data_IF_864289484824
#
_entry.id   IF_864289484824
#
_cell.length_a   1.000
_cell.length_b   1.000
_cell.length_c   1.000
_cell.angle_alpha   90.00
_cell.angle_beta   90.00
_cell.angle_gamma   90.00
#
_symmetry.space_group_name_H-M   'P 1'
#
loop_
_entity.id
_entity.type
_entity.pdbx_description
1 polymer ?
#
# COMPACT_ATOMS: atom_id res chain seq x y z
N UNK A 1 9.50 -49.31 72.92
CA UNK A 1 10.49 -48.59 71.72
C UNK A 1 9.51 -48.34 70.75
N UNK A 2 9.27 -47.29 70.48
CA UNK A 2 8.43 -46.54 69.62
C UNK A 2 8.72 -46.52 68.19
N UNK A 3 7.32 -46.63 67.61
CA UNK A 3 7.64 -46.35 65.92
C UNK A 3 7.55 -44.60 65.56
N UNK A 4 8.19 -44.59 65.08
CA UNK A 4 8.21 -43.26 64.48
C UNK A 4 7.50 -43.34 62.94
N UNK A 5 6.90 -42.70 62.35
CA UNK A 5 5.86 -42.80 61.03
C UNK A 5 6.25 -41.83 60.56
N UNK A 6 6.70 -41.25 59.12
CA UNK A 6 7.02 -39.71 58.38
C UNK A 6 5.82 -39.51 57.55
N UNK A 7 6.03 -38.23 57.47
CA UNK A 7 4.45 -37.71 56.27
C UNK A 7 5.02 -37.40 55.68
N UNK A 8 4.79 -37.33 54.41
CA UNK A 8 5.66 -36.98 52.92
C UNK A 8 4.57 -35.88 52.93
N UNK A 9 5.02 -34.72 52.60
CA UNK A 9 4.17 -33.60 51.97
C UNK A 9 4.84 -33.34 50.33
N UNK A 10 4.27 -33.79 49.32
CA UNK A 10 4.44 -33.42 48.01
C UNK A 10 3.88 -32.58 47.73
N UNK A 11 4.61 -31.12 47.44
CA UNK A 11 4.55 -30.23 46.93
C UNK A 11 4.50 -29.99 45.34
N UNK A 12 3.38 -29.57 44.84
CA UNK A 12 2.83 -29.50 43.70
C UNK A 12 3.38 -28.19 43.19
N UNK A 13 4.43 -28.55 42.40
CA UNK A 13 4.35 -26.92 41.22
C UNK A 13 3.79 -26.57 40.15
N UNK A 14 2.61 -25.87 40.00
CA UNK A 14 1.95 -25.89 38.73
C UNK A 14 2.87 -24.55 38.27
N UNK A 15 3.37 -25.18 37.15
CA UNK A 15 3.87 -23.85 35.97
C UNK A 15 2.67 -23.32 35.04
N UNK A 16 2.72 -22.24 35.64
CA UNK A 16 1.82 -21.12 34.68
C UNK A 16 2.46 -20.80 33.64
N UNK A 17 2.47 -21.46 32.45
CA UNK A 17 2.89 -20.52 31.41
C UNK A 17 2.29 -19.32 30.87
N UNK A 18 3.39 -18.27 31.06
CA UNK A 18 2.79 -17.00 30.76
C UNK A 18 3.42 -16.88 29.14
N UNK A 19 1.78 -16.99 28.67
CA UNK A 19 2.05 -16.86 27.01
C UNK A 19 2.18 -14.92 26.76
N UNK A 20 3.27 -14.33 26.76
CA UNK A 20 3.78 -12.86 26.20
C UNK A 20 2.76 -12.93 25.28
N UNK A 21 1.55 -12.30 25.66
CA UNK A 21 0.85 -11.84 24.22
C UNK A 21 1.49 -10.60 23.75
N UNK A 22 2.58 -10.98 22.42
CA UNK A 22 2.81 -10.05 21.64
C UNK A 22 1.90 -8.56 21.56
N UNK A 23 2.24 -7.69 21.80
CA UNK A 23 1.39 -6.47 21.38
C UNK A 23 1.14 -6.57 19.93
N UNK A 24 0.09 -6.02 19.20
CA UNK A 24 -0.18 -5.88 17.87
C UNK A 24 0.18 -4.46 17.42
N UNK A 25 0.63 -4.30 16.46
CA UNK A 25 1.29 -3.04 15.69
C UNK A 25 0.09 -2.88 14.55
N UNK A 26 0.01 -1.35 14.08
CA UNK A 26 -0.72 -0.90 13.50
C UNK A 26 -0.82 -2.04 11.92
N UNK A 27 0.16 -2.45 11.71
CA UNK A 27 0.31 -3.51 10.06
C UNK A 27 0.02 -5.07 10.20
N UNK A 28 -0.09 -5.52 11.98
CA UNK A 28 0.20 -6.34 11.76
C UNK A 28 -1.63 -7.54 11.46
N UNK A 29 -2.30 -6.58 11.39
CA UNK A 29 -3.94 -7.02 11.72
C UNK A 29 -4.04 -6.63 10.01
N UNK A 30 -5.03 -7.15 9.42
CA UNK A 30 -5.31 -6.77 7.96
C UNK A 30 -6.99 -6.42 8.16
N UNK A 31 -7.20 -6.33 9.62
CA UNK A 31 -9.02 -5.95 10.44
C UNK A 31 -9.03 -4.57 9.88
N UNK A 32 -9.88 -3.90 9.32
CA UNK A 32 -10.46 -2.71 9.05
C UNK A 32 -10.35 -1.80 10.24
N UNK A 33 -9.41 -0.87 10.38
CA UNK A 33 -9.30 0.26 11.57
C UNK A 33 -10.55 1.11 11.46
N UNK A 34 -11.21 1.11 12.87
CA UNK A 34 -12.05 2.26 12.57
C UNK A 34 -11.85 3.78 13.33
N UNK A 35 -11.71 4.28 12.70
CA UNK A 35 -11.24 5.92 13.32
C UNK A 35 -12.39 6.84 12.75
N UNK A 36 -11.85 7.86 13.79
CA UNK A 36 -12.71 9.10 13.80
C UNK A 36 -11.77 10.52 13.19
N UNK A 37 -12.09 11.17 12.65
CA UNK A 37 -11.14 12.48 11.95
C UNK A 37 -12.16 13.96 12.23
N UNK A 38 -11.83 14.94 12.53
CA UNK A 38 -12.20 15.95 12.26
C UNK A 38 -11.33 17.18 12.05
N UNK A 39 -11.94 17.95 10.58
CA UNK A 39 -11.09 19.23 10.25
C UNK A 39 -11.51 19.50 9.37
N UNK A 40 -11.00 21.42 9.11
CA UNK A 40 -11.55 21.85 8.00
C UNK A 40 -10.39 21.72 6.83
N UNK A 41 -10.89 21.14 5.68
CA UNK A 41 -9.60 20.82 4.01
C UNK A 41 -9.37 21.86 3.62
N UNK A 42 -10.49 23.16 3.94
CA UNK A 42 -9.77 24.64 3.00
C UNK A 42 -9.00 24.90 3.90
N UNK A 43 -9.06 24.76 5.38
CA UNK A 43 -7.54 24.85 6.16
C UNK A 43 -6.40 24.14 6.17
N UNK A 44 -6.28 22.70 5.52
CA UNK A 44 -5.77 22.15 5.98
C UNK A 44 -4.70 22.05 4.37
N UNK A 45 -5.32 22.62 3.62
CA UNK A 45 -4.88 23.64 2.13
C UNK A 45 -4.12 24.19 2.12
N UNK A 46 -4.77 25.20 2.71
CA UNK A 46 -4.20 26.86 2.72
C UNK A 46 -3.21 27.02 3.87
N UNK A 47 -3.00 26.28 5.12
CA UNK A 47 -1.91 26.24 6.08
C UNK A 47 -1.16 25.54 6.26
N UNK A 48 -0.98 24.17 5.55
CA UNK A 48 -0.08 23.10 4.78
C UNK A 48 0.78 23.18 3.91
N UNK A 49 2.02 22.70 4.23
CA UNK A 49 2.93 22.60 2.97
C UNK A 49 3.69 21.43 2.88
N UNK A 50 4.58 20.63 2.68
CA UNK A 50 5.84 19.94 2.98
C UNK A 50 6.66 20.21 4.13
N UNK A 51 6.99 21.09 4.48
CA UNK A 51 7.19 21.67 6.40
C UNK A 51 6.40 21.95 7.21
N UNK A 52 5.21 22.72 6.80
CA UNK A 52 3.87 22.67 7.67
C UNK A 52 3.06 21.85 8.04
N UNK A 53 2.75 21.51 9.31
CA UNK A 53 1.20 20.35 9.31
C UNK A 53 0.57 21.49 10.70
N UNK A 54 -0.95 20.79 10.13
CA UNK A 54 -1.98 20.81 10.99
C UNK A 54 -1.82 20.43 12.14
N UNK A 55 -2.30 20.65 13.50
CA UNK A 55 -2.84 20.27 14.46
C UNK A 55 -3.83 19.81 14.62
N UNK A 56 -3.90 18.35 15.04
CA UNK A 56 -5.50 17.51 14.66
C UNK A 56 -5.56 16.31 15.86
N UNK A 57 -6.74 15.82 16.13
CA UNK A 57 -6.45 14.67 16.59
C UNK A 57 -7.22 13.59 15.72
N UNK A 58 -6.61 12.33 16.36
CA UNK A 58 -7.22 10.66 15.19
C UNK A 58 -7.76 9.64 16.67
N UNK A 59 -9.27 9.73 16.07
CA UNK A 59 -9.74 8.82 17.58
C UNK A 59 -9.65 7.36 16.86
N UNK A 60 -9.47 6.58 17.46
CA UNK A 60 -9.26 5.09 16.97
C UNK A 60 -10.09 4.03 17.99
N UNK A 61 -10.81 2.87 17.40
CA UNK A 61 -10.96 1.83 18.28
C UNK A 61 -9.32 0.35 18.59
N UNK A 62 -9.11 0.75 19.57
CA UNK A 62 -7.79 -0.02 20.02
C UNK A 62 -8.27 -1.54 20.10
N UNK A 63 -7.46 -2.38 20.49
CA UNK A 63 -7.46 -3.85 19.78
C UNK A 63 -8.60 -4.36 21.40
N UNK A 64 -8.46 -3.31 22.49
CA UNK A 64 -9.73 -3.92 23.47
C UNK A 64 -10.91 -3.26 23.09
N UNK A 65 -10.87 -2.88 21.99
CA UNK A 65 -12.61 -2.46 22.33
C UNK A 65 -12.88 -0.93 22.52
N UNK A 66 -11.70 -0.51 23.25
CA UNK A 66 -11.96 1.19 23.68
C UNK A 66 -11.26 1.79 22.52
N UNK A 67 -11.98 3.14 22.63
CA UNK A 67 -11.32 4.08 21.97
C UNK A 67 -10.54 5.17 22.78
N UNK A 68 -9.51 4.98 22.08
CA UNK A 68 -8.16 5.78 22.37
C UNK A 68 -8.12 7.34 21.43
N UNK A 69 -7.60 7.93 22.10
CA UNK A 69 -7.35 9.62 21.09
C UNK A 69 -5.61 10.07 20.71
N UNK A 70 -5.49 9.78 19.74
CA UNK A 70 -3.84 10.38 19.35
C UNK A 70 -3.62 11.78 18.66
N UNK A 71 -2.84 13.10 19.41
CA UNK A 71 -2.55 13.83 19.26
C UNK A 71 -1.52 14.01 17.51
N UNK A 72 -2.26 14.25 16.79
CA UNK A 72 -1.59 14.10 14.94
C UNK A 72 -1.60 15.67 14.72
N UNK A 73 -0.70 15.85 13.42
CA UNK A 73 -0.39 16.60 12.68
C UNK A 73 -0.33 15.96 10.89
N UNK A 74 -1.10 16.79 11.01
CA UNK A 74 -1.81 16.51 9.21
C UNK A 74 -1.32 17.35 8.53
N UNK A 75 -0.90 17.23 7.37
CA UNK A 75 -0.73 18.14 6.02
C UNK A 75 -1.23 17.59 4.63
N UNK A 76 -1.60 18.53 4.12
CA UNK A 76 -1.38 18.00 2.08
C UNK A 76 -0.36 16.98 1.40
N UNK A 77 -0.13 16.11 1.01
CA UNK A 77 0.94 15.74 -0.26
C UNK A 77 0.20 15.68 -1.15
N UNK A 78 1.64 15.42 -2.70
CA UNK A 78 1.39 15.21 -3.72
C UNK A 78 1.04 16.08 -4.26
N UNK A 79 0.66 16.08 -5.58
CA UNK A 79 1.03 17.28 -6.78
C UNK A 79 -0.46 17.32 -7.21
N UNK A 80 -0.97 16.16 -8.43
CA UNK A 80 -2.48 15.70 -9.13
C UNK A 80 -3.64 16.17 -8.11
N UNK A 81 -3.29 15.50 -7.01
CA UNK A 81 -4.92 15.28 -6.56
C UNK A 81 -5.01 16.50 -5.71
N UNK A 82 -3.92 16.61 -4.83
CA UNK A 82 -3.75 17.93 -4.11
C UNK A 82 -4.69 19.07 -4.98
N UNK A 83 -4.16 19.17 -6.55
CA UNK A 83 -4.87 20.40 -6.42
C UNK A 83 -6.40 19.86 -7.41
N UNK A 84 -6.76 18.92 -7.76
CA UNK A 84 -7.96 18.46 -8.50
C UNK A 84 -9.05 17.46 -8.06
N UNK A 85 -8.48 16.90 -6.17
CA UNK A 85 -9.50 16.13 -5.79
C UNK A 85 -10.40 16.87 -4.50
N UNK A 86 -11.60 16.69 -4.43
CA UNK A 86 -12.20 16.81 -2.66
C UNK A 86 -11.35 16.91 -1.76
N UNK A 87 -11.18 15.36 -1.34
CA UNK A 87 -10.10 15.51 -0.14
C UNK A 87 -8.97 15.34 -0.68
N UNK A 88 -7.91 15.96 -0.26
CA UNK A 88 -6.11 15.49 -0.64
C UNK A 88 -5.70 14.35 0.00
N UNK A 89 -5.03 13.85 -0.65
CA UNK A 89 -3.97 12.83 0.31
C UNK A 89 -3.34 13.45 1.40
N UNK A 90 -3.42 12.75 2.40
CA UNK A 90 -2.95 13.44 3.85
C UNK A 90 -1.73 12.65 4.20
N UNK A 91 -0.60 13.36 4.82
CA UNK A 91 0.82 12.37 5.57
C UNK A 91 -0.02 13.18 6.80
N UNK A 92 -0.22 11.87 7.61
CA UNK A 92 -0.52 11.79 9.61
C UNK A 92 0.83 11.84 10.00
N UNK A 93 1.46 12.42 11.37
CA UNK A 93 2.26 13.06 11.84
C UNK A 93 1.71 12.32 13.54
N UNK A 94 2.17 11.33 13.66
CA UNK A 94 2.14 11.15 15.74
C UNK A 94 3.30 12.31 16.15
N UNK A 95 2.49 12.89 17.33
CA UNK A 95 3.67 13.67 18.07
C UNK A 95 4.28 12.80 18.92
N UNK A 96 5.49 13.03 19.42
CA UNK A 96 6.66 12.10 19.41
C UNK A 96 6.27 10.89 20.74
N UNK A 97 5.43 11.04 21.49
CA UNK A 97 5.10 9.97 22.43
C UNK A 97 3.30 9.72 22.44
N UNK A 98 2.96 9.77 21.02
CA UNK A 98 1.63 9.27 21.26
C UNK A 98 1.78 8.22 20.55
N UNK A 99 2.74 7.23 19.76
CA UNK A 99 2.25 6.17 19.71
C UNK A 99 3.20 5.23 20.21
N UNK A 100 3.39 5.73 21.47
CA UNK A 100 4.40 4.20 22.16
C UNK A 100 3.65 3.67 23.23
N UNK A 101 3.84 2.40 22.90
CA UNK A 101 2.89 1.39 23.83
C UNK A 101 1.42 1.43 23.38
N UNK A 102 1.23 1.94 22.31
CA UNK A 102 -0.48 1.15 21.74
C UNK A 102 -0.53 0.92 20.18
N UNK A 103 -1.28 0.94 19.34
CA UNK A 103 -0.99 0.38 18.18
C UNK A 103 -0.29 1.26 16.93
N UNK A 104 0.20 2.33 17.16
CA UNK A 104 0.41 3.44 16.72
C UNK A 104 2.08 2.58 16.92
N UNK A 105 2.41 2.18 17.61
CA UNK A 105 4.09 2.44 18.06
C UNK A 105 5.23 1.76 16.77
N UNK A 106 5.91 2.67 16.65
CA UNK A 106 7.32 2.39 15.58
C UNK A 106 6.24 2.90 14.47
N UNK A 107 5.18 3.37 14.06
CA UNK A 107 4.34 4.29 12.85
C UNK A 107 4.24 5.71 12.81
N UNK A 108 5.09 6.27 13.39
CA UNK A 108 5.31 7.85 13.47
C UNK A 108 4.45 8.96 12.60
N UNK A 109 5.11 8.26 11.22
CA UNK A 109 4.44 9.31 10.00
C UNK A 109 3.85 7.86 8.74
N UNK A 110 2.53 8.42 8.63
CA UNK A 110 1.72 7.80 7.96
C UNK A 110 1.58 8.36 6.69
N UNK A 111 1.12 7.89 5.73
CA UNK A 111 0.64 8.24 4.19
C UNK A 111 -0.67 7.83 4.73
N UNK A 112 -1.77 8.66 4.67
CA UNK A 112 -3.38 8.14 4.62
C UNK A 112 -3.95 8.12 3.27
N UNK A 113 -4.63 7.50 2.41
CA UNK A 113 -4.99 7.39 1.35
C UNK A 113 -6.58 8.04 1.39
N UNK A 114 -7.05 8.72 0.74
CA UNK A 114 -8.74 9.24 1.28
C UNK A 114 -9.43 9.12 -0.57
N UNK A 115 -10.70 9.51 -0.96
CA UNK A 115 -11.03 8.83 -1.84
C UNK A 115 -10.96 10.22 -2.58
N UNK A 116 -11.05 10.66 -4.28
CA UNK A 116 -10.30 12.32 -4.38
C UNK A 116 -11.95 12.62 -4.67
N UNK A 117 -12.87 11.66 -4.60
CA UNK A 117 -14.54 12.96 -4.89
C UNK A 117 -14.84 12.66 -3.72
N UNK A 118 -16.13 13.29 -3.41
CA UNK A 118 -17.41 12.88 -2.45
C UNK A 118 -18.47 12.27 -3.57
N UNK A 119 -18.31 11.70 -4.21
CA UNK A 119 -19.74 10.85 -5.09
C UNK A 119 -19.76 9.04 -4.26
N UNK A 120 -20.69 8.96 -4.55
CA UNK A 120 -21.03 7.25 -3.85
C UNK A 120 -20.20 6.42 -4.52
N UNK A 121 -19.05 6.61 -5.36
CA UNK A 121 -18.55 5.48 -6.42
C UNK A 121 -17.08 5.81 -5.54
N UNK A 122 -16.55 6.72 -4.57
CA UNK A 122 -15.28 7.13 -4.54
C UNK A 122 -14.34 6.29 -3.84
N UNK A 123 -15.17 5.11 -2.92
CA UNK A 123 -14.12 4.44 -2.29
C UNK A 123 -13.86 3.06 -3.19
N UNK A 124 -14.90 2.86 -4.40
CA UNK A 124 -14.59 1.94 -5.02
C UNK A 124 -13.26 2.05 -5.33
N UNK A 125 -12.79 3.35 -5.98
CA UNK A 125 -11.18 3.61 -6.52
C UNK A 125 -10.10 3.51 -5.52
N UNK A 126 -10.64 3.91 -3.96
CA UNK A 126 -9.77 3.27 -2.77
C UNK A 126 -9.42 1.99 -2.69
N UNK A 127 -10.32 1.05 -3.09
CA UNK A 127 -10.34 -0.72 -2.34
C UNK A 127 -9.67 -0.76 -3.92
N UNK A 128 -9.79 -0.21 -4.95
CA UNK A 128 -8.93 -0.86 -6.54
C UNK A 128 -7.55 -0.46 -6.49
N UNK A 129 -7.16 0.40 -5.54
CA UNK A 129 -6.24 1.08 -5.70
C UNK A 129 -5.29 0.26 -4.23
N UNK A 130 -6.19 -0.28 -3.13
CA UNK A 130 -5.44 -1.08 -2.08
C UNK A 130 -5.30 -2.24 -2.66
N UNK A 131 -5.99 -2.93 -3.22
CA UNK A 131 -6.01 -4.34 -4.11
C UNK A 131 -4.77 -4.09 -4.46
N UNK A 132 -4.17 -3.44 -5.29
CA UNK A 132 -2.88 -3.26 -6.13
C UNK A 132 -1.80 -3.29 -4.87
N UNK A 133 -1.83 -2.84 -3.59
CA UNK A 133 -0.73 -3.33 -2.37
C UNK A 133 -0.94 -4.50 -2.68
N UNK A 134 -1.83 -5.36 -2.30
CA UNK A 134 -2.05 -6.57 -1.53
C UNK A 134 -1.27 -7.43 -2.65
N UNK A 135 -2.15 -7.20 -4.33
CA UNK A 135 -1.63 -7.60 -5.75
C UNK A 135 -0.01 -7.57 -5.35
N UNK A 136 0.70 -6.38 -5.19
CA UNK A 136 2.12 -6.26 -4.99
C UNK A 136 2.74 -7.55 -4.22
N UNK A 137 2.52 -7.52 -2.52
CA UNK A 137 3.05 -7.94 -1.81
C UNK A 137 2.89 -9.41 -2.49
N UNK A 138 1.98 -9.96 -3.07
CA UNK A 138 1.83 -11.56 -3.41
C UNK A 138 3.53 -12.11 -4.18
N UNK A 139 4.05 -10.98 -5.00
CA UNK A 139 5.31 -10.94 -6.38
C UNK A 139 6.36 -10.43 -5.45
N UNK A 140 6.49 -9.63 -4.45
CA UNK A 140 7.52 -8.79 -4.14
C UNK A 140 7.46 -8.63 -2.49
N UNK A 141 8.36 -9.01 -1.93
CA UNK A 141 8.95 -8.66 -0.82
C UNK A 141 9.15 -7.51 -0.26
N UNK A 142 9.17 -6.55 -1.03
CA UNK A 142 10.08 -4.96 -1.20
C UNK A 142 8.85 -4.18 -1.48
N UNK A 143 7.81 -4.20 -0.43
CA UNK A 143 6.80 -3.23 -0.18
C UNK A 143 6.47 -2.18 1.07
N UNK A 144 5.42 -1.54 0.99
CA UNK A 144 5.40 -0.69 2.23
C UNK A 144 3.70 -1.58 2.67
N UNK A 145 3.66 -1.68 3.82
CA UNK A 145 2.70 -2.32 4.55
C UNK A 145 1.37 -1.59 4.23
N UNK A 146 0.53 -1.75 4.37
CA UNK A 146 -0.58 -1.33 4.23
C UNK A 146 -1.97 -1.68 5.05
N UNK A 147 -2.81 -0.85 5.51
CA UNK A 147 -3.99 -1.41 6.35
C UNK A 147 -5.01 -0.32 5.75
N UNK A 148 -6.50 -1.36 5.41
CA UNK A 148 -8.12 -0.25 5.55
C UNK A 148 -8.10 0.37 6.72
N UNK A 149 -8.87 1.32 6.86
CA UNK A 149 -9.43 2.38 7.28
C UNK A 149 -10.90 2.46 7.20
N UNK A 150 -11.78 2.54 8.50
CA UNK A 150 -13.14 3.30 8.38
C UNK A 150 -13.36 4.59 8.84
N UNK A 151 -13.25 5.34 7.77
CA UNK A 151 -13.42 7.20 8.44
C UNK A 151 -14.81 7.35 9.10
N UNK A 152 -15.09 7.77 10.01
CA UNK A 152 -16.00 8.32 10.39
C UNK A 152 -15.67 10.09 10.13
N UNK A 153 -15.80 10.83 9.05
CA UNK A 153 -15.24 12.36 9.22
C UNK A 153 -16.42 13.07 9.18
N UNK A 154 -15.74 14.18 10.10
CA UNK A 154 -16.91 15.35 10.46
C UNK A 154 -15.76 16.41 9.46
N UNK A 155 -16.39 17.22 8.48
CA UNK A 155 -15.75 18.21 7.75
C UNK A 155 -16.04 19.47 8.49
N UNK A 156 -15.25 20.46 9.01
CA UNK A 156 -15.62 21.76 9.85
C UNK A 156 -15.78 22.92 8.50
N UNK A 157 -15.37 22.06 7.55
CA UNK A 157 -16.22 23.44 5.87
C UNK A 157 -17.46 23.33 5.89
N UNK A 158 -18.34 22.02 6.38
CA UNK A 158 -19.48 22.41 6.38
C UNK A 158 -20.26 22.89 7.26
N UNK A 159 -21.38 23.66 7.21
CA UNK A 159 -22.18 24.23 8.46
C UNK A 159 -23.25 23.23 9.05
N UNK A 160 -23.39 22.22 8.17
CA UNK A 160 -24.32 21.32 8.76
C UNK A 160 -23.55 20.36 9.90
N UNK A 161 -22.53 20.58 9.85
CA UNK A 161 -21.53 19.47 10.58
C UNK A 161 -22.14 17.91 10.69
N UNK A 162 -22.64 17.60 9.47
CA UNK A 162 -22.75 15.97 9.25
C UNK A 162 -21.78 15.57 9.23
N UNK A 163 -21.62 14.24 10.25
CA UNK A 163 -20.80 13.17 9.72
C UNK A 163 -20.46 12.53 8.75
N UNK A 164 -20.16 11.59 7.81
CA UNK A 164 -19.93 10.87 6.33
C UNK A 164 -18.54 9.94 6.86
N UNK A 165 -19.27 8.47 6.22
CA UNK A 165 -17.79 7.19 6.02
C UNK A 165 -17.33 7.52 4.94
N UNK A 166 -16.38 7.15 5.26
CA UNK A 166 -15.15 7.14 4.12
C UNK A 166 -14.78 6.10 4.16
N UNK A 167 -14.02 4.99 2.96
CA UNK A 167 -13.10 4.10 2.89
C UNK A 167 -11.35 4.63 3.11
N UNK A 168 -10.62 4.52 3.22
CA UNK A 168 -9.97 5.45 3.16
C UNK A 168 -8.39 3.75 3.28
N UNK A 169 -6.98 4.09 3.72
CA UNK A 169 -6.23 3.17 3.65
C UNK A 169 -4.48 4.02 4.54
N UNK A 170 -3.92 3.04 5.50
CA UNK A 170 -2.98 3.75 5.84
C UNK A 170 -1.54 3.18 5.02
N UNK A 171 -0.79 3.98 4.54
CA UNK A 171 0.55 3.20 3.92
C UNK A 171 1.91 3.85 5.29
N UNK A 172 2.90 2.87 5.70
CA UNK A 172 3.83 2.64 5.86
C UNK A 172 4.94 3.64 5.34
N UNK A 173 5.58 4.01 6.76
CA UNK A 173 6.74 5.03 6.55
C UNK A 173 8.16 4.81 5.16
N UNK A 174 8.71 5.42 4.62
CA UNK A 174 9.92 5.37 3.53
C UNK A 174 10.47 4.38 4.98
N UNK A 175 10.87 5.28 6.21
CA UNK A 175 11.98 4.68 7.06
C UNK A 175 11.73 3.70 7.71
N UNK A 176 10.42 3.20 7.71
CA UNK A 176 10.40 1.70 8.32
C UNK A 176 10.42 0.68 7.13
N UNK A 177 10.13 0.67 6.07
CA UNK A 177 10.56 0.21 5.30
C UNK A 177 12.12 -0.32 5.14
N UNK A 178 12.51 1.17 5.27
CA UNK A 178 14.42 1.05 4.99
C UNK A 178 14.90 -0.36 6.39
N UNK A 179 14.02 0.23 7.32
CA UNK A 179 14.54 -0.24 8.37
C UNK A 179 14.28 -1.97 8.65
N UNK A 180 13.23 -1.99 7.89
CA UNK A 180 12.76 -3.62 8.14
C UNK A 180 13.73 -4.62 7.18
N UNK A 181 14.76 -3.74 6.11
CA UNK A 181 15.31 -4.69 5.37
C UNK A 181 16.91 -3.91 5.53
N UNK A 182 17.25 -3.52 6.65
CA UNK A 182 18.60 -2.96 7.38
C UNK A 182 19.10 -1.84 5.76
N UNK A 183 18.54 -1.30 5.14
CA UNK A 183 18.29 -0.30 3.88
C UNK A 183 18.77 1.01 4.28
N UNK A 184 18.63 2.07 2.75
CA UNK A 184 18.67 3.09 2.98
C UNK A 184 17.54 3.46 1.63
N UNK A 185 16.66 4.54 1.25
CA UNK A 185 16.01 4.42 0.62
C UNK A 185 16.93 6.15 -0.17
N UNK A 186 16.91 5.65 -1.32
CA UNK A 186 17.70 6.69 -1.93
C UNK A 186 16.97 8.03 -2.68
N UNK A 187 16.98 9.38 -2.15
CA UNK A 187 16.61 10.24 -2.61
C UNK A 187 17.37 10.85 -3.54
N UNK A 188 16.43 12.02 -4.35
CA UNK A 188 16.73 12.69 -5.51
C UNK A 188 18.21 11.84 -6.40
N UNK A 189 18.38 11.08 -6.89
CA UNK A 189 19.47 10.38 -6.77
C UNK A 189 18.66 9.14 -8.56
N UNK A 190 19.22 9.86 -9.75
CA UNK A 190 18.87 9.05 -11.11
C UNK A 190 19.36 7.55 -11.10
N UNK A 191 18.35 6.71 -11.26
CA UNK A 191 18.88 5.11 -11.21
C UNK A 191 18.10 4.76 -12.84
N UNK A 192 19.30 4.66 -13.64
CA UNK A 192 18.66 3.64 -14.62
C UNK A 192 18.06 2.62 -14.53
N UNK A 193 16.48 2.08 -14.52
CA UNK A 193 15.90 0.80 -14.51
C UNK A 193 17.12 -0.53 -14.96
N UNK A 194 18.05 -0.35 -15.40
CA UNK A 194 19.24 -1.24 -15.66
C UNK A 194 20.13 -1.65 -14.69
N UNK A 195 19.89 -0.48 -13.57
CA UNK A 195 20.93 -1.03 -12.34
C UNK A 195 20.31 -1.34 -11.11
N UNK A 196 18.74 -1.41 -11.56
CA UNK A 196 17.65 -2.63 -10.39
C UNK A 196 18.71 -3.73 -10.59
N UNK A 197 18.63 -4.59 -9.04
CA UNK A 197 18.56 -6.21 -9.62
C UNK A 197 17.17 -6.66 -9.85
N UNK A 198 18.19 -7.47 -10.91
CA UNK A 198 17.17 -7.84 -12.07
C UNK A 198 16.27 -9.00 -11.67
N UNK A 199 15.74 -9.67 -10.99
CA UNK A 199 15.04 -10.39 -10.40
C UNK A 199 13.95 -9.29 -9.93
N UNK A 200 13.92 -8.47 -8.67
CA UNK A 200 13.19 -7.50 -8.21
C UNK A 200 12.60 -6.28 -9.33
N UNK A 201 13.61 -6.00 -10.46
CA UNK A 201 12.99 -5.00 -11.43
C UNK A 201 12.16 -5.73 -12.40
N UNK A 202 12.08 -7.18 -12.95
CA UNK A 202 11.21 -7.68 -13.93
C UNK A 202 9.47 -8.10 -12.68
N UNK A 203 10.23 -8.08 -11.43
CA UNK A 203 8.91 -8.40 -10.88
C UNK A 203 8.20 -7.32 -11.17
N UNK A 204 8.86 -5.88 -10.76
CA UNK A 204 8.46 -4.69 -10.33
C UNK A 204 8.02 -4.55 -11.75
N UNK A 205 8.55 -4.89 -13.17
CA UNK A 205 7.87 -4.30 -14.44
C UNK A 205 7.28 -4.87 -14.75
N UNK A 206 6.75 -6.14 -14.50
CA UNK A 206 5.74 -7.63 -15.49
C UNK A 206 4.16 -6.76 -13.95
N UNK A 207 4.48 -6.33 -12.96
CA UNK A 207 3.62 -6.17 -11.95
C UNK A 207 2.50 -4.62 -12.20
N UNK A 208 3.46 -4.03 -12.77
CA UNK A 208 3.33 -2.40 -13.12
C UNK A 208 2.50 -2.98 -14.94
N UNK A 209 2.55 -4.16 -15.22
CA UNK A 209 2.07 -3.97 -16.83
C UNK A 209 0.56 -5.00 -16.23
N UNK A 210 0.62 -5.90 -15.18
CA UNK A 210 -0.34 -6.24 -14.49
C UNK A 210 -1.57 -5.37 -14.46
N UNK A 211 -1.15 -4.09 -13.87
CA UNK A 211 -2.13 -3.17 -12.86
C UNK A 211 -2.38 -2.27 -14.37
N UNK A 212 -1.78 -2.03 -15.72
CA UNK A 212 -1.85 -1.26 -16.17
C UNK A 212 -1.04 0.32 -16.05
N UNK A 213 -0.09 0.09 -15.29
CA UNK A 213 0.58 1.37 -14.74
C UNK A 213 1.94 2.17 -15.86
N UNK A 214 1.54 2.97 -16.37
CA UNK A 214 2.41 3.53 -17.02
C UNK A 214 2.73 5.07 -16.69
N UNK A 215 2.51 5.22 -15.53
CA UNK A 215 2.69 6.43 -15.02
C UNK A 215 4.08 6.33 -13.23
N UNK A 216 5.22 5.66 -14.19
CA UNK A 216 6.23 5.25 -13.29
C UNK A 216 7.43 5.74 -14.02
N UNK A 217 8.61 5.92 -13.04
CA UNK A 217 10.08 6.15 -13.52
C UNK A 217 10.82 6.05 -12.62
N UNK A 218 11.69 4.51 -12.46
CA UNK A 218 13.21 4.62 -11.21
C UNK A 218 14.24 5.60 -11.91
N UNK A 219 14.48 5.89 -13.12
CA UNK A 219 15.34 7.08 -13.63
C UNK A 219 14.84 8.60 -13.04
N UNK A 220 13.58 8.49 -12.48
CA UNK A 220 13.15 9.97 -11.69
C UNK A 220 12.85 9.44 -10.46
N UNK A 221 12.45 8.67 -9.73
CA UNK A 221 11.80 8.40 -8.83
C UNK A 221 9.92 8.43 -8.95
N UNK A 222 10.02 8.25 -9.95
CA UNK A 222 8.15 8.97 -9.79
C UNK A 222 7.73 7.99 -9.59
N UNK A 223 6.60 7.39 -8.91
CA UNK A 223 5.42 6.67 -8.19
C UNK A 223 6.57 5.07 -8.12
N UNK A 224 7.68 5.24 -7.71
CA UNK A 224 8.62 4.43 -7.36
C UNK A 224 9.67 4.89 -6.50
N UNK A 225 10.13 4.41 -5.48
CA UNK A 225 11.24 4.57 -4.38
C UNK A 225 12.45 3.80 -4.65
N UNK A 226 13.60 4.45 -4.70
CA UNK A 226 14.83 2.90 -4.81
C UNK A 226 15.40 2.71 -3.15
N UNK A 227 15.22 1.54 -2.88
CA UNK A 227 15.95 0.88 -1.64
C UNK A 227 16.78 0.24 -2.08
N UNK A 228 18.37 0.96 -1.13
CA UNK A 228 19.58 0.22 -1.41
C UNK A 228 19.80 -0.77 -0.07
N UNK A 229 19.69 -1.80 -0.45
CA UNK A 229 19.95 -3.06 0.43
C UNK A 229 21.69 -3.05 0.92
N UNK A 230 22.62 -3.07 -0.22
CA UNK A 230 24.15 -2.98 -0.32
C UNK A 230 24.50 -2.30 -0.77
N UNK A 231 26.04 -1.91 -1.13
CA UNK A 231 26.56 -0.81 -2.13
C UNK A 231 26.40 -1.30 -3.42
N UNK A 232 26.34 -2.65 -3.48
CA UNK A 232 25.58 -2.89 -4.94
C UNK A 232 24.51 -3.37 -5.70
N UNK A 233 23.49 -3.72 -4.29
CA UNK A 233 22.07 -3.80 -4.66
C UNK A 233 21.38 -2.59 -4.28
N UNK A 234 20.70 -2.75 -5.62
CA UNK A 234 19.37 -1.68 -5.20
C UNK A 234 17.84 -1.79 -6.01
N UNK A 235 17.13 -1.98 -5.37
CA UNK A 235 15.45 -2.57 -5.68
C UNK A 235 14.52 -1.48 -5.47
N UNK A 236 13.53 -1.40 -6.53
CA UNK A 236 12.29 -0.99 -6.50
C UNK A 236 11.31 -1.18 -5.65
N UNK A 237 11.03 0.03 -5.00
CA UNK A 237 9.98 0.23 -3.93
C UNK A 237 8.87 1.01 -4.81
N UNK A 238 7.62 0.41 -4.97
CA UNK A 238 6.08 0.73 -6.04
C UNK A 238 5.11 1.28 -5.07
N UNK A 239 4.63 2.28 -5.54
CA UNK A 239 3.69 2.78 -4.55
C UNK A 239 3.11 3.83 -5.80
N UNK A 240 1.31 4.48 -4.71
CA UNK A 240 1.05 5.39 -6.17
C UNK A 240 0.07 4.40 -7.34
N UNK A 241 -0.69 3.62 -6.90
CA UNK A 241 -1.53 2.96 -7.51
C UNK A 241 -2.67 3.72 -7.98
N UNK A 242 -3.19 4.86 -7.81
CA UNK A 242 -4.40 5.05 -8.50
C UNK A 242 -4.43 5.44 -9.52
N UNK A 243 -3.49 6.07 -10.76
CA UNK A 243 -3.89 5.71 -12.25
C UNK A 243 -3.12 4.85 -12.71
N UNK A 244 -4.08 3.60 -12.47
CA UNK A 244 -4.11 2.64 -13.59
C UNK A 244 -5.18 2.01 -13.92
N UNK A 245 -5.01 1.08 -15.12
CA UNK A 245 -6.03 0.34 -15.30
C UNK A 245 -6.85 -0.50 -14.96
N UNK A 246 -6.27 -1.18 -13.48
CA UNK A 246 -6.53 -1.49 -12.57
C UNK A 246 -8.13 -0.86 -12.13
N UNK A 247 -7.57 0.40 -11.55
CA UNK A 247 -8.54 1.65 -11.11
C UNK A 247 -9.65 2.18 -11.86
N UNK A 248 -8.73 2.67 -12.78
CA UNK A 248 -9.44 3.20 -13.95
C UNK A 248 -10.34 4.73 -13.04
N UNK A 249 -9.94 5.20 -12.60
CA UNK A 249 -10.52 6.33 -12.31
C UNK A 249 -11.39 7.32 -13.10
N UNK A 250 -12.09 8.29 -13.16
CA UNK A 250 -12.39 9.31 -14.08
C UNK A 250 -11.59 10.22 -14.01
N UNK A 251 -10.50 10.84 -13.02
CA UNK A 251 -9.80 11.64 -13.47
C UNK A 251 -7.96 10.93 -14.15
N UNK A 252 -8.14 9.98 -14.17
CA UNK A 252 -6.71 8.87 -15.03
C UNK A 252 -6.54 10.05 -16.09
N UNK A 253 -5.00 10.17 -16.59
CA UNK A 253 -4.60 10.93 -17.37
C UNK A 253 -3.01 9.99 -18.14
N UNK A 254 -3.34 10.29 -18.89
CA UNK A 254 -2.23 9.56 -20.29
C UNK A 254 -0.89 10.02 -20.09
N UNK A 255 0.22 10.09 -19.74
CA UNK A 255 1.40 10.52 -20.04
C UNK A 255 1.44 10.40 -21.64
N UNK A 256 2.33 11.50 -21.93
CA UNK A 256 2.08 11.99 -23.45
C UNK A 256 3.46 11.47 -23.59
N UNK A 257 4.12 10.88 -22.96
CA UNK A 257 5.53 9.86 -23.16
C UNK A 257 5.57 8.26 -23.51
N UNK A 258 4.27 8.14 -23.42
CA UNK A 258 3.61 6.64 -23.95
C UNK A 258 2.74 6.65 -25.35
N UNK A 259 2.41 5.66 -25.89
CA UNK A 259 1.49 5.37 -27.38
C UNK A 259 0.22 4.58 -26.72
N UNK A 260 -0.27 5.23 -25.27
CA UNK A 260 -1.83 4.25 -25.79
C UNK A 260 -2.57 5.66 -25.31
N UNK A 261 -3.68 5.42 -25.45
CA UNK A 261 -5.17 5.92 -25.72
C UNK A 261 -5.33 6.41 -24.73
N UNK A 262 -5.73 4.88 -23.30
CA UNK A 262 -6.19 5.04 -22.20
C UNK A 262 -5.46 4.36 -20.84
N UNK A 263 -5.43 4.92 -19.55
CA UNK A 263 -4.87 3.94 -18.59
C UNK A 263 -5.04 2.75 -18.29
N UNK A 264 -6.74 2.03 -19.36
CA UNK A 264 -7.19 0.78 -19.15
C UNK A 264 -6.08 -0.44 -20.28
N UNK A 265 -5.27 0.51 -21.22
CA UNK A 265 -4.16 -0.31 -21.90
C UNK A 265 -3.35 -0.46 -21.35
N UNK A 266 -2.58 -1.78 -21.48
CA UNK A 266 -1.16 -2.60 -20.86
C UNK A 266 -0.30 -2.10 -22.03
N UNK A 267 0.67 -1.49 -21.07
CA UNK A 267 2.35 -1.30 -21.92
C UNK A 267 3.25 -1.87 -21.57
N UNK A 268 3.94 -2.65 -21.61
CA UNK A 268 5.44 -3.10 -21.39
C UNK A 268 6.11 -1.69 -21.22
N UNK A 269 6.84 -1.30 -19.80
CA UNK A 269 7.59 -0.50 -19.37
C UNK A 269 8.88 -0.67 -19.12
N UNK A 270 9.52 -1.80 -19.19
CA UNK A 270 10.56 -2.37 -18.06
C UNK A 270 12.08 -3.03 -19.03
N UNK A 271 12.89 -2.94 -18.50
CA UNK A 271 13.54 -3.14 -19.41
C UNK A 271 14.48 -4.43 -20.17
N UNK A 272 14.85 -4.73 -20.99
CA UNK A 272 14.90 -6.34 -21.59
C UNK A 272 16.34 -6.57 -20.22
N UNK A 273 16.08 -7.86 -20.06
CA UNK A 273 16.71 -8.67 -19.13
C UNK A 273 16.98 -10.04 -19.66
N UNK A 274 17.59 -11.43 -19.37
CA UNK A 274 17.45 -12.31 -19.23
C UNK A 274 16.07 -12.89 -19.61
N UNK A 275 16.48 -13.79 -20.87
CA UNK A 275 15.09 -14.40 -21.03
C UNK A 275 14.48 -15.49 -19.96
N UNK A 276 15.57 -16.44 -19.86
CA UNK A 276 15.21 -17.51 -18.67
C UNK A 276 14.60 -16.63 -17.77
N UNK A 277 15.27 -15.86 -16.84
CA UNK A 277 15.12 -15.24 -15.78
C UNK A 277 13.45 -14.51 -16.19
N UNK A 278 13.37 -14.29 -17.61
CA UNK A 278 11.98 -13.12 -17.43
C UNK A 278 10.98 -14.65 -17.57
N UNK A 279 11.09 -15.83 -18.02
CA UNK A 279 10.17 -17.03 -18.26
C UNK A 279 9.97 -17.49 -16.74
N UNK A 280 10.83 -17.27 -16.05
CA UNK A 280 11.33 -17.61 -14.39
C UNK A 280 10.02 -16.50 -13.87
N UNK A 281 10.22 -15.45 -13.75
CA UNK A 281 9.19 -14.48 -13.37
C UNK A 281 7.51 -14.97 -14.14
N UNK A 282 7.41 -14.82 -15.04
CA UNK A 282 6.43 -15.28 -15.47
C UNK A 282 5.45 -16.43 -14.66
N UNK A 283 6.41 -17.44 -14.84
CA UNK A 283 6.14 -18.66 -14.20
C UNK A 283 5.52 -18.54 -12.51
N UNK A 284 6.51 -17.86 -11.99
CA UNK A 284 6.27 -17.20 -10.63
C UNK A 284 4.37 -16.49 -10.54
N UNK A 285 4.63 -15.68 -11.46
CA UNK A 285 2.78 -14.78 -11.88
C UNK A 285 1.98 -15.77 -11.98
N UNK A 286 1.79 -17.26 -12.78
CA UNK A 286 1.16 -17.94 -13.01
C UNK A 286 0.95 -18.83 -11.94
N UNK A 287 1.75 -19.47 -10.84
CA UNK A 287 1.76 -19.83 -10.05
C UNK A 287 1.19 -19.11 -8.93
N UNK A 288 0.80 -17.42 -9.18
CA UNK A 288 0.54 -16.64 -7.97
C UNK A 288 -0.82 -16.42 -8.41
N UNK A 289 -1.45 -16.78 -9.48
CA UNK A 289 -2.92 -16.29 -10.17
C UNK A 289 -3.82 -16.43 -9.15
N UNK A 290 -4.47 -17.88 -8.46
CA UNK A 290 -4.87 -18.09 -7.78
C UNK A 290 -5.22 -17.41 -6.23
N UNK A 291 -3.88 -17.13 -5.76
CA UNK A 291 -3.65 -16.56 -4.59
C UNK A 291 -4.22 -14.72 -4.97
N UNK A 292 -4.06 -14.22 -5.83
CA UNK A 292 -4.29 -13.05 -6.58
C UNK A 292 -5.52 -12.97 -7.05
N UNK A 293 -6.34 -14.00 -6.79
CA UNK A 293 -8.07 -13.63 -6.79
C UNK A 293 -9.18 -13.97 -5.65
N UNK A 294 -7.86 -14.26 -4.92
CA UNK A 294 -8.51 -14.51 -3.50
C UNK A 294 -8.64 -13.08 -3.11
N UNK A 295 -7.37 -12.25 -3.01
CA UNK A 295 -7.26 -10.81 -2.50
C UNK A 295 -8.40 -10.25 -2.74
N UNK A 296 -8.87 -10.41 -4.22
CA UNK A 296 -10.19 -9.63 -4.61
C UNK A 296 -11.22 -10.00 -4.13
N UNK A 297 -11.52 -11.15 -3.67
CA UNK A 297 -12.62 -11.96 -3.09
C UNK A 297 -12.60 -11.66 -1.61
N UNK A 298 -11.44 -11.11 -0.61
CA UNK A 298 -11.93 -10.79 0.08
C UNK A 298 -12.53 -8.95 0.28
N UNK A 299 -11.66 -8.62 -0.30
CA UNK A 299 -12.20 -7.22 -1.03
C UNK A 299 -13.58 -6.86 -1.04
N UNK A 300 -14.17 -8.41 -1.79
CA UNK A 300 -15.16 -7.73 -2.96
C UNK A 300 -16.63 -7.19 -2.21
N UNK A 301 -16.92 -7.50 -1.09
CA UNK A 301 -17.58 -6.89 -0.06
C UNK A 301 -17.68 -5.67 -0.13
N UNK A 302 -16.85 -4.40 -0.17
CA UNK A 302 -16.60 -2.95 -0.32
C UNK A 302 -17.08 -2.45 -1.18
N UNK A 303 -17.21 -2.80 -2.77
CA UNK A 303 -17.61 -2.42 -3.98
C UNK A 303 -18.49 -2.85 -4.38
N UNK A 304 -19.17 -2.17 -5.03
CA UNK A 304 -20.12 -3.13 -6.48
C UNK A 304 -20.12 -4.14 -7.09
N UNK A 305 -20.47 -5.10 -7.62
CA UNK A 305 -20.38 -6.20 -8.01
C UNK A 305 -19.93 -6.05 -9.59
N UNK A 306 -20.10 -4.66 -9.91
CA UNK A 306 -20.10 -4.49 -11.64
C UNK A 306 -18.31 -3.70 -11.49
N UNK A 307 -17.60 -3.20 -10.38
CA UNK A 307 -16.26 -3.40 -9.71
C UNK A 307 -15.42 -4.25 -9.58
N UNK A 308 -16.18 -5.33 -8.62
CA UNK A 308 -15.37 -6.61 -8.92
C UNK A 308 -15.24 -7.72 -10.43
N UNK A 309 -16.23 -7.52 -11.10
CA UNK A 309 -16.31 -7.92 -12.21
C UNK A 309 -15.37 -7.12 -13.30
N UNK A 310 -15.22 -6.15 -13.24
CA UNK A 310 -13.91 -5.14 -13.67
C UNK A 310 -12.46 -5.99 -13.66
N UNK A 311 -12.76 -5.49 -12.56
CA UNK A 311 -11.12 -6.10 -11.33
C UNK A 311 -10.57 -7.64 -12.11
N UNK A 312 -11.73 -8.35 -12.15
CA UNK A 312 -11.36 -9.86 -12.28
C UNK A 312 -11.23 -9.96 -14.04
N UNK A 313 -11.83 -9.37 -14.50
CA UNK A 313 -11.77 -9.20 -16.05
C UNK A 313 -10.31 -8.57 -16.57
N UNK A 314 -10.05 -7.85 -15.86
CA UNK A 314 -8.87 -7.01 -16.20
C UNK A 314 -7.58 -8.03 -15.25
N UNK A 315 -7.56 -8.38 -14.43
CA UNK A 315 -6.64 -9.28 -14.27
C UNK A 315 -6.65 -10.50 -14.81
N UNK A 316 -7.66 -11.13 -15.63
CA UNK A 316 -7.76 -12.20 -16.60
C UNK A 316 -6.98 -11.56 -17.43
N UNK A 317 -7.53 -10.63 -18.63
CA UNK A 317 -6.46 -10.26 -19.22
C UNK A 317 -4.66 -9.90 -19.24
N UNK A 318 -4.89 -10.13 -18.19
CA UNK A 318 -3.56 -10.39 -17.86
C UNK A 318 -2.63 -11.79 -17.84
N UNK A 319 -3.63 -12.79 -17.38
CA UNK A 319 -3.28 -14.11 -17.31
C UNK A 319 -2.98 -14.81 -18.74
N UNK A 320 -4.09 -14.34 -19.12
CA UNK A 320 -4.44 -14.58 -20.62
C UNK A 320 -3.34 -14.54 -21.48
N UNK A 321 -2.40 -13.36 -21.20
CA UNK A 321 -0.87 -12.86 -21.79
C UNK A 321 0.08 -13.46 -21.27
N UNK A 322 -0.08 -13.98 -19.97
CA UNK A 322 1.09 -14.69 -19.50
C UNK A 322 0.64 -16.24 -20.09
N UNK A 323 -0.58 -16.89 -20.30
CA UNK A 323 -0.77 -18.32 -20.57
C UNK A 323 -0.20 -18.65 -22.15
N UNK A 324 -0.18 -17.58 -23.28
CA UNK A 324 0.05 -18.10 -24.55
C UNK A 324 1.45 -16.96 -24.67
N UNK A 325 2.29 -17.88 -24.83
CA UNK A 325 3.98 -17.75 -25.53
C UNK A 325 3.58 -16.78 -26.54
N UNK A 326 2.77 -16.89 -27.84
CA UNK A 326 2.41 -15.70 -28.58
C UNK A 326 2.61 -14.52 -28.11
N UNK A 327 1.31 -14.37 -27.35
CA UNK A 327 1.24 -13.09 -26.13
C UNK A 327 2.23 -12.39 -25.81
N UNK A 328 2.81 -13.80 -24.93
CA UNK A 328 3.28 -12.58 -23.91
C UNK A 328 5.14 -12.31 -24.71
N UNK A 329 5.47 -13.14 -25.55
CA UNK A 329 6.69 -12.84 -26.64
C UNK A 329 6.13 -11.24 -27.16
N UNK A 330 5.09 -11.40 -28.19
CA UNK A 330 4.89 -9.63 -28.51
C UNK A 330 4.53 -8.54 -27.64
N UNK A 331 4.09 -8.75 -26.55
CA UNK A 331 3.64 -7.87 -25.18
C UNK A 331 4.36 -7.75 -24.55
N UNK A 332 5.56 -8.53 -23.88
CA UNK A 332 6.74 -8.37 -22.81
C UNK A 332 8.17 -8.87 -23.37
N UNK A 333 8.25 -9.53 -24.36
CA UNK A 333 10.06 -10.09 -24.58
C UNK A 333 10.49 -9.13 -25.68
N UNK A 334 9.52 -9.24 -26.86
CA UNK A 334 9.30 -8.27 -28.04
C UNK A 334 9.46 -6.57 -27.62
N UNK A 335 8.79 -6.08 -26.86
CA UNK A 335 8.25 -4.97 -25.95
C UNK A 335 9.48 -4.20 -25.19
N UNK A 336 10.23 -4.81 -24.61
CA UNK A 336 10.94 -4.70 -23.25
C UNK A 336 12.00 -3.08 -24.15
N UNK A 337 12.45 -2.28 -23.21
CA UNK A 337 12.94 -1.73 -24.00
C UNK A 337 14.50 -1.93 -23.66
N UNK A 338 15.51 -1.96 -24.70
CA UNK A 338 16.93 -1.80 -24.83
C UNK A 338 17.99 -0.52 -24.37
N UNK A 339 18.78 -0.84 -23.53
CA UNK A 339 20.31 0.37 -23.47
C UNK A 339 20.47 0.10 -24.74
N UNK A 340 19.64 1.53 -25.19
CA UNK A 340 20.77 2.45 -26.32
C UNK A 340 21.02 3.45 -25.64
#
# INVERSE_FOLDING_TARGET
MNKFLPCLCTIVFLSFSVFAQQEELLFDSEEILEINMKFSIKKLRAETNDSTFMDSFLVYKNPEGKLDTLDVGLRVRGNFRKENCYYPPIRLRLKKKEGKGNLFDGSRNLKMVFPCSNNKNADSYVVKEFLCYQLYEEVSKYTFNTRLIQITFENEDDKKGESEQLLGFLIEDDDKVADRFDGEILENIKIAGTFLEDSAAVRHDLFQYMIGNTDWSSLYQHNVKILKLDNKTVVPLAYDFDMTGMVSPPYAQVSNLVDIESVSERLYRGYCRDEQLMNAIRSEFLMKESIMYAELEDLKHLVPEREVKYMANYMKGFFDILQDDKRFEFNILSACRTTN
#
